data_IF_160838478397
#
_entry.id   IF_160838478397
#
_cell.length_a   1.000
_cell.length_b   1.000
_cell.length_c   1.000
_cell.angle_alpha   90.00
_cell.angle_beta   90.00
_cell.angle_gamma   90.00
#
_symmetry.space_group_name_H-M   'P 1'
#
loop_
_entity.id
_entity.type
_entity.pdbx_description
1 polymer ?
#
# COMPACT_ATOMS: atom_id res chain seq x y z
N UNK A 1 22.90 2.15 -3.09
CA UNK A 1 22.24 2.60 -4.59
C UNK A 1 20.79 2.88 -3.46
N UNK A 2 19.98 3.77 -3.98
CA UNK A 2 19.14 4.88 -3.63
C UNK A 2 18.12 3.90 -4.68
N UNK A 3 17.04 2.76 -4.29
CA UNK A 3 15.73 2.05 -4.89
C UNK A 3 14.81 2.79 -5.03
N UNK A 4 14.52 4.19 -4.46
CA UNK A 4 13.28 4.78 -4.51
C UNK A 4 13.15 5.88 -6.05
N UNK A 5 14.82 5.80 -6.82
CA UNK A 5 15.10 7.13 -7.92
C UNK A 5 15.40 6.27 -8.72
N UNK A 6 14.91 6.16 -10.12
CA UNK A 6 14.51 5.88 -11.27
C UNK A 6 14.03 5.78 -11.79
N UNK A 7 13.51 5.00 -13.00
CA UNK A 7 12.67 5.33 -14.20
C UNK A 7 11.89 4.23 -14.74
N UNK A 8 10.78 3.91 -15.25
CA UNK A 8 10.03 3.03 -15.62
C UNK A 8 11.00 2.14 -17.01
N UNK A 9 11.10 1.36 -17.06
CA UNK A 9 11.95 0.93 -18.69
C UNK A 9 10.48 -0.54 -19.24
N UNK A 10 10.80 -0.46 -20.64
CA UNK A 10 9.93 -1.63 -21.19
C UNK A 10 11.10 -3.07 -20.68
N UNK A 11 10.20 -4.19 -20.48
CA UNK A 11 10.58 -5.36 -20.39
C UNK A 11 9.67 -6.11 -20.91
N UNK A 12 9.94 -7.08 -21.94
CA UNK A 12 9.13 -7.79 -22.33
C UNK A 12 8.64 -9.44 -21.95
N UNK A 13 9.25 -9.48 -20.52
CA UNK A 13 9.78 -10.83 -19.85
C UNK A 13 7.71 -10.53 -19.48
N UNK A 14 7.09 -11.52 -19.25
CA UNK A 14 5.28 -11.89 -18.80
C UNK A 14 5.73 -11.49 -17.51
N UNK A 15 4.73 -11.32 -16.75
CA UNK A 15 4.27 -11.07 -15.14
C UNK A 15 4.36 -12.44 -14.54
N UNK A 16 4.92 -12.82 -13.37
CA UNK A 16 5.29 -13.69 -12.70
C UNK A 16 3.77 -14.44 -12.29
N UNK A 17 2.39 -13.74 -12.60
CA UNK A 17 1.42 -14.64 -12.27
C UNK A 17 0.58 -13.49 -13.10
N UNK A 18 -0.96 -14.76 -13.22
CA UNK A 18 -1.57 -14.41 -13.81
C UNK A 18 -2.78 -14.19 -13.40
N UNK A 19 -4.40 -13.61 -14.20
CA UNK A 19 -5.31 -14.10 -13.50
C UNK A 19 -6.14 -15.59 -13.52
N UNK A 20 -5.52 -16.81 -14.26
CA UNK A 20 -5.64 -17.98 -14.02
C UNK A 20 -4.33 -18.75 -13.43
N UNK A 21 -3.25 -18.14 -13.11
CA UNK A 21 -2.46 -18.89 -12.04
C UNK A 21 -2.18 -18.29 -10.56
N UNK A 22 -3.12 -17.32 -10.49
CA UNK A 22 -3.28 -16.93 -8.53
C UNK A 22 -4.65 -16.63 -8.70
N UNK A 23 -5.69 -17.27 -7.65
CA UNK A 23 -7.14 -17.52 -7.31
C UNK A 23 -6.85 -16.32 -6.10
N UNK A 24 -6.18 -15.43 -5.50
CA UNK A 24 -6.44 -14.99 -4.82
C UNK A 24 -6.44 -13.00 -5.12
N UNK A 25 -6.73 -12.86 -6.48
CA UNK A 25 -6.53 -11.63 -6.92
C UNK A 25 -7.81 -11.54 -6.70
N UNK A 26 -8.20 -9.83 -5.82
CA UNK A 26 -9.86 -9.83 -5.51
C UNK A 26 -10.52 -8.83 -7.22
N UNK A 27 -11.57 -9.18 -7.41
CA UNK A 27 -12.67 -9.04 -8.32
C UNK A 27 -11.97 -7.38 -9.17
N UNK A 28 -11.77 -6.32 -8.00
CA UNK A 28 -12.21 -4.88 -8.42
C UNK A 28 -10.23 -4.47 -8.58
N UNK A 29 -9.84 -5.48 -8.39
CA UNK A 29 -8.04 -5.58 -9.20
C UNK A 29 -7.71 -6.26 -9.93
N UNK A 30 -8.21 -7.28 -10.85
CA UNK A 30 -8.50 -8.36 -11.50
C UNK A 30 -8.53 -8.00 -13.10
N UNK A 31 -7.87 -7.27 -13.31
CA UNK A 31 -8.18 -6.31 -14.92
C UNK A 31 -7.96 -7.38 -16.15
N UNK A 32 -7.21 -8.38 -15.92
CA UNK A 32 -6.97 -9.11 -16.80
C UNK A 32 -8.31 -9.94 -17.37
N UNK A 33 -9.04 -10.73 -15.86
CA UNK A 33 -10.50 -11.27 -16.11
C UNK A 33 -11.48 -9.99 -16.44
N UNK A 34 -11.53 -8.70 -15.84
CA UNK A 34 -12.46 -7.81 -16.43
C UNK A 34 -12.72 -7.39 -17.66
N UNK A 35 -11.52 -7.78 -17.97
CA UNK A 35 -11.40 -7.41 -19.98
C UNK A 35 -10.99 -6.03 -19.74
N UNK A 36 -9.92 -5.83 -19.33
CA UNK A 36 -8.95 -4.32 -19.49
C UNK A 36 -8.13 -5.01 -20.86
N UNK A 37 -8.38 -4.01 -21.84
CA UNK A 37 -7.90 -4.18 -23.38
C UNK A 37 -6.16 -3.79 -23.35
N UNK A 38 -5.94 -2.80 -22.61
CA UNK A 38 -4.67 -2.60 -23.00
C UNK A 38 -4.13 -3.42 -21.48
N UNK A 39 -2.98 -4.53 -22.09
CA UNK A 39 -2.25 -5.29 -20.94
C UNK A 39 -0.46 -4.87 -20.88
N UNK A 40 -0.48 -3.59 -22.22
CA UNK A 40 0.94 -3.08 -22.24
C UNK A 40 1.66 -2.76 -20.65
N UNK A 41 0.53 -2.37 -19.35
CA UNK A 41 0.98 -1.88 -18.09
C UNK A 41 1.62 -2.96 -17.75
N UNK A 42 1.83 -4.19 -18.07
CA UNK A 42 2.09 -5.76 -17.21
C UNK A 42 3.67 -5.24 -17.53
N UNK A 43 4.24 -4.97 -18.56
CA UNK A 43 5.44 -4.84 -19.34
C UNK A 43 6.56 -4.06 -19.25
N UNK A 44 6.26 -3.68 -17.69
CA UNK A 44 7.38 -2.63 -17.48
C UNK A 44 8.46 -2.71 -16.25
N UNK A 45 9.81 -2.36 -15.89
CA UNK A 45 10.20 -2.99 -14.77
C UNK A 45 11.23 -1.28 -14.31
N UNK A 46 10.98 -1.61 -12.93
CA UNK A 46 12.05 -0.25 -12.23
C UNK A 46 12.97 -0.70 -12.26
N UNK A 47 14.03 0.51 -13.24
CA UNK A 47 15.55 0.49 -13.06
C UNK A 47 16.08 1.64 -12.39
N UNK A 48 16.63 0.93 -10.56
CA UNK A 48 17.13 2.81 -9.97
C UNK A 48 18.39 3.11 -10.71
N UNK A 49 18.70 4.57 -10.96
CA UNK A 49 19.67 5.03 -11.88
C UNK A 49 21.12 4.60 -11.68
N UNK A 50 21.29 4.13 -10.28
CA UNK A 50 22.45 3.64 -10.18
C UNK A 50 22.85 2.21 -9.59
N UNK A 51 21.78 1.20 -9.69
CA UNK A 51 21.90 -0.26 -9.70
C UNK A 51 20.93 -0.57 -10.31
N UNK A 52 20.90 -2.26 -10.37
CA UNK A 52 20.13 -3.24 -10.96
C UNK A 52 19.10 -3.44 -9.84
N UNK A 53 17.86 -3.64 -9.80
CA UNK A 53 16.54 -4.25 -8.85
C UNK A 53 16.49 -5.48 -10.17
N UNK A 54 16.81 -6.13 -9.08
CA UNK A 54 16.72 -7.59 -9.89
C UNK A 54 14.92 -8.25 -9.87
N UNK A 55 14.60 -8.99 -10.81
CA UNK A 55 13.02 -9.54 -10.59
C UNK A 55 12.58 -10.28 -9.36
N UNK A 56 12.08 -10.22 -8.97
CA UNK A 56 11.08 -11.37 -7.72
C UNK A 56 11.42 -12.37 -7.89
N UNK A 57 12.20 -13.30 -6.99
CA UNK A 57 12.44 -14.52 -7.07
C UNK A 57 11.85 -15.02 -5.37
N UNK A 58 10.23 -15.92 -5.73
CA UNK A 58 9.52 -16.17 -4.74
C UNK A 58 9.76 -17.51 -4.17
N UNK A 59 10.88 -18.29 -4.34
CA UNK A 59 11.49 -19.38 -3.96
C UNK A 59 12.58 -18.81 -2.88
N UNK A 60 13.28 -17.68 -3.27
CA UNK A 60 13.91 -16.60 -2.55
C UNK A 60 13.43 -16.67 -1.36
N UNK A 61 12.25 -15.66 -1.29
CA UNK A 61 11.69 -15.14 -0.72
C UNK A 61 10.94 -16.16 0.47
N UNK A 62 10.69 -17.07 0.12
CA UNK A 62 10.14 -18.02 0.99
C UNK A 62 11.34 -18.85 2.12
N UNK A 63 12.00 -18.62 1.46
CA UNK A 63 13.50 -19.63 2.06
C UNK A 63 13.87 -18.69 2.72
N UNK A 64 14.15 -17.38 2.60
CA UNK A 64 14.46 -15.68 3.58
C UNK A 64 13.09 -15.91 4.46
N UNK A 65 12.03 -16.24 4.74
CA UNK A 65 11.19 -16.45 5.39
C UNK A 65 11.00 -17.56 6.15
N UNK A 66 11.46 -18.67 5.86
CA UNK A 66 11.95 -19.90 6.53
C UNK A 66 11.58 -19.83 7.94
N UNK A 67 10.25 -20.69 8.69
CA UNK A 67 9.97 -20.48 10.16
C UNK A 67 9.92 -19.67 10.29
N UNK A 68 9.33 -18.17 9.95
CA UNK A 68 9.03 -16.63 10.68
C UNK A 68 7.70 -16.00 9.85
N UNK A 69 7.30 -15.17 10.39
CA UNK A 69 5.60 -14.46 9.88
C UNK A 69 5.79 -13.29 9.77
N UNK A 70 5.14 -12.56 8.67
CA UNK A 70 4.97 -11.28 8.18
C UNK A 70 3.34 -10.91 8.40
N UNK A 71 3.09 -9.55 9.02
CA UNK A 71 2.11 -9.07 9.26
C UNK A 71 2.05 -7.98 8.35
N UNK A 72 1.14 -7.71 7.04
CA UNK A 72 0.60 -6.57 6.62
C UNK A 72 -0.78 -5.90 7.73
N UNK A 73 -0.31 -4.45 7.64
CA UNK A 73 -1.61 -3.45 8.39
C UNK A 73 -1.80 -2.35 7.59
N UNK A 74 -2.65 -1.92 7.82
CA UNK A 74 -3.12 -0.90 6.72
C UNK A 74 -4.51 -0.91 5.98
N UNK A 75 -4.54 0.20 5.03
CA UNK A 75 -5.66 0.54 4.44
C UNK A 75 -5.82 -0.86 3.46
N UNK A 76 -6.51 -0.25 2.15
CA UNK A 76 -7.09 -1.30 1.10
C UNK A 76 -5.83 -1.14 -0.02
N UNK A 77 -5.07 0.03 0.19
CA UNK A 77 -3.68 -0.59 -0.76
C UNK A 77 -2.51 -1.25 0.10
N UNK A 78 -2.74 -1.74 1.16
CA UNK A 78 -1.72 -2.45 2.00
C UNK A 78 -2.48 -3.76 1.81
N UNK A 79 -3.38 -3.87 1.41
CA UNK A 79 -4.24 -5.14 1.16
C UNK A 79 -3.51 -5.62 -0.19
N UNK A 80 -3.58 -4.78 -1.28
CA UNK A 80 -2.81 -4.12 -2.58
C UNK A 80 -1.84 -5.20 -2.83
N UNK A 81 -0.99 -4.70 -1.86
CA UNK A 81 0.35 -4.90 -1.72
C UNK A 81 0.61 -6.58 -0.62
N UNK A 82 -0.55 -7.02 0.15
CA UNK A 82 -0.22 -7.87 0.45
C UNK A 82 -0.76 -9.10 -0.70
N UNK A 83 -1.80 -9.05 -1.76
CA UNK A 83 -2.02 -9.73 -2.03
C UNK A 83 -1.29 -10.11 -3.75
N UNK A 84 -0.41 -8.83 -3.75
CA UNK A 84 0.69 -9.60 -5.26
C UNK A 84 1.34 -10.11 -4.65
N UNK A 85 2.26 -9.62 -3.17
CA UNK A 85 2.56 -11.00 -2.82
C UNK A 85 2.12 -12.10 -2.83
N UNK A 86 1.04 -12.14 -1.78
CA UNK A 86 0.44 -13.77 -2.19
C UNK A 86 0.42 -14.43 -3.48
N UNK A 87 0.06 -14.05 -4.22
CA UNK A 87 0.35 -14.22 -5.83
C UNK A 87 1.39 -14.53 -6.42
N UNK A 88 2.37 -13.96 -5.89
CA UNK A 88 3.91 -14.28 -6.52
C UNK A 88 4.16 -15.14 -6.03
N UNK A 89 4.03 -15.59 -4.28
CA UNK A 89 4.49 -16.72 -3.52
C UNK A 89 3.98 -18.06 -3.66
N UNK A 90 2.20 -17.50 -4.27
CA UNK A 90 1.72 -18.93 -4.90
C UNK A 90 2.25 -19.67 -6.19
N UNK A 91 3.26 -18.97 -6.73
CA UNK A 91 4.18 -19.52 -8.19
C UNK A 91 4.79 -20.91 -7.40
N UNK A 92 5.09 -20.79 -6.12
CA UNK A 92 5.98 -22.04 -5.90
C UNK A 92 5.11 -22.80 -5.12
N UNK A 93 3.95 -22.29 -3.74
CA UNK A 93 3.59 -23.33 -3.43
C UNK A 93 1.95 -22.54 -3.12
N UNK A 94 0.92 -22.88 -3.32
CA UNK A 94 -0.05 -23.01 -2.93
C UNK A 94 -0.09 -22.76 -1.37
N UNK A 95 -0.44 -21.25 -1.06
CA UNK A 95 -1.00 -21.19 0.71
C UNK A 95 -1.97 -21.50 0.76
N UNK A 96 -2.56 -22.08 2.25
CA UNK A 96 -3.44 -22.82 2.98
C UNK A 96 -4.45 -21.19 3.52
N UNK A 97 -5.42 -21.08 3.55
CA UNK A 97 -5.94 -20.07 4.16
C UNK A 97 -6.08 -20.85 5.74
N UNK A 98 -5.45 -20.59 6.88
CA UNK A 98 -5.34 -20.82 7.92
C UNK A 98 -6.43 -20.41 8.92
N UNK A 99 -6.74 -19.18 8.79
CA UNK A 99 -7.55 -18.30 9.70
C UNK A 99 -8.37 -16.92 8.29
N UNK A 100 -9.35 -16.45 9.22
CA UNK A 100 -10.25 -15.75 8.29
C UNK A 100 -11.31 -15.05 9.59
N UNK A 101 -10.75 -13.71 9.67
CA UNK A 101 -12.48 -12.99 10.11
C UNK A 101 -12.90 -11.71 9.28
N UNK A 102 -14.04 -11.70 9.04
CA UNK A 102 -14.33 -10.96 7.61
C UNK A 102 -13.58 -10.40 6.75
N UNK A 103 -12.80 -11.48 6.43
CA UNK A 103 -11.46 -10.52 5.15
C UNK A 103 -11.17 -9.28 5.27
N UNK A 104 -11.17 -8.89 6.94
CA UNK A 104 -10.39 -7.97 7.81
C UNK A 104 -9.12 -8.43 8.35
N UNK A 105 -9.34 -9.77 8.55
CA UNK A 105 -7.99 -10.46 9.76
C UNK A 105 -7.86 -11.69 8.79
N UNK A 106 -6.71 -11.90 8.09
CA UNK A 106 -6.85 -13.47 7.31
C UNK A 106 -5.46 -13.73 7.36
N UNK A 107 -4.67 -14.95 7.72
CA UNK A 107 -3.36 -15.42 7.49
C UNK A 107 -3.57 -16.57 6.74
N UNK A 108 -2.71 -17.04 6.01
CA UNK A 108 -1.93 -17.87 4.66
C UNK A 108 -0.93 -18.82 5.53
N UNK A 109 -0.53 -19.51 5.22
CA UNK A 109 0.26 -20.42 5.96
C UNK A 109 1.07 -21.10 4.31
N UNK A 110 2.29 -21.18 4.64
CA UNK A 110 3.43 -21.88 3.52
C UNK A 110 3.81 -23.06 4.09
N UNK A 111 3.50 -24.30 4.05
CA UNK A 111 3.58 -25.38 4.88
C UNK A 111 5.06 -25.85 4.86
N UNK A 112 5.99 -25.80 3.77
CA UNK A 112 6.87 -26.41 3.05
C UNK A 112 8.16 -25.49 4.36
N UNK A 113 7.69 -24.06 4.38
CA UNK A 113 8.89 -23.06 4.54
C UNK A 113 8.28 -22.72 6.27
N UNK A 114 6.79 -23.58 6.80
CA UNK A 114 6.92 -22.80 7.92
C UNK A 114 6.80 -21.39 7.95
N UNK A 115 6.53 -20.99 6.97
CA UNK A 115 6.14 -19.51 6.60
C UNK A 115 4.50 -18.69 6.96
N UNK A 116 4.18 -17.95 7.77
CA UNK A 116 3.13 -17.50 7.92
C UNK A 116 2.89 -15.59 7.11
N UNK A 117 1.95 -15.52 6.01
CA UNK A 117 1.53 -14.08 5.84
C UNK A 117 0.01 -13.77 6.24
N UNK A 118 0.25 -12.21 6.89
CA UNK A 118 -0.80 -12.46 7.79
C UNK A 118 -1.23 -10.89 6.97
N UNK A 119 -2.91 -10.48 7.20
CA UNK A 119 -3.65 -8.97 7.30
C UNK A 119 -4.16 -8.50 8.39
N UNK A 120 -3.95 -7.57 8.87
CA UNK A 120 -5.39 -6.78 9.49
C UNK A 120 -5.60 -5.83 9.51
N UNK A 121 -6.42 -5.25 8.73
CA UNK A 121 -7.10 -4.24 8.87
C UNK A 121 -7.33 -2.76 9.39
N UNK A 122 -6.42 -1.64 8.79
CA UNK A 122 -5.74 -0.48 10.30
C UNK A 122 -5.78 0.63 9.29
N UNK A 123 -7.08 1.17 8.51
CA UNK A 123 -7.04 2.38 7.18
C UNK A 123 -6.12 3.33 8.01
N UNK A 124 -6.31 3.72 9.06
CA UNK A 124 -5.48 4.82 9.54
C UNK A 124 -4.11 4.49 10.93
N UNK A 125 -4.10 2.83 11.22
CA UNK A 125 -2.90 3.12 11.86
C UNK A 125 -3.58 2.83 13.40
N UNK A 126 -4.01 3.82 13.63
CA UNK A 126 -4.43 4.51 15.34
C UNK A 126 -6.01 3.87 14.96
N UNK A 127 -6.38 3.51 16.72
CA UNK A 127 -8.18 3.05 16.86
C UNK A 127 -8.75 4.54 16.52
N UNK A 128 -9.27 3.90 15.65
CA UNK A 128 -10.67 4.50 15.31
C UNK A 128 -11.90 3.78 15.50
N UNK A 129 -13.51 4.47 15.39
CA UNK A 129 -14.48 4.27 16.05
C UNK A 129 -15.59 4.71 14.28
N UNK A 130 -16.49 3.87 14.39
CA UNK A 130 -17.51 4.82 13.12
C UNK A 130 -18.37 5.42 14.07
N UNK A 131 -18.94 6.44 13.76
CA UNK A 131 -19.84 7.13 14.20
C UNK A 131 -21.57 6.78 14.06
N UNK A 132 -22.40 6.85 14.86
CA UNK A 132 -23.31 5.62 15.00
C UNK A 132 -24.42 6.80 13.80
N UNK A 133 -24.32 7.79 13.84
CA UNK A 133 -25.40 8.24 13.57
C UNK A 133 -24.82 8.63 11.67
N UNK A 134 -23.63 8.76 11.63
CA UNK A 134 -23.04 9.17 10.17
C UNK A 134 -22.45 8.00 10.03
N UNK A 135 -22.52 7.33 8.52
CA UNK A 135 -21.75 6.26 8.31
C UNK A 135 -20.81 6.43 7.74
N UNK A 136 -20.56 7.84 7.12
CA UNK A 136 -19.13 8.07 6.79
C UNK A 136 -18.08 8.77 7.38
N UNK A 137 -18.65 9.31 9.04
CA UNK A 137 -17.49 9.68 9.68
C UNK A 137 -17.39 9.11 10.48
N UNK A 138 -15.71 8.59 10.87
CA UNK A 138 -14.94 8.30 11.44
C UNK A 138 -14.33 8.81 13.23
N UNK A 139 -14.36 8.90 14.30
CA UNK A 139 -13.40 9.51 14.93
C UNK A 139 -12.19 8.46 14.94
N UNK A 140 -11.45 9.17 15.00
CA UNK A 140 -9.58 8.71 15.27
C UNK A 140 -9.47 9.06 16.77
N UNK A 141 -8.79 8.18 17.32
CA UNK A 141 -8.23 8.53 18.45
C UNK A 141 -6.62 8.28 18.52
N UNK A 142 -5.72 9.51 17.92
CA UNK A 142 -4.26 9.73 17.27
C UNK A 142 -3.51 9.64 18.17
N UNK A 143 -3.65 9.15 19.46
CA UNK A 143 -2.97 8.94 20.88
C UNK A 143 -3.06 7.42 20.87
N UNK A 144 -4.01 6.10 20.19
CA UNK A 144 -3.74 4.94 20.67
C UNK A 144 -3.84 4.25 19.41
N UNK A 145 -2.71 3.28 19.76
CA UNK A 145 -2.38 2.50 18.69
C UNK A 145 -3.59 1.53 18.30
N UNK A 146 -3.80 1.15 16.90
CA UNK A 146 -4.80 0.13 16.62
C UNK A 146 -5.11 -1.27 17.23
N UNK A 147 -6.26 -1.37 18.06
CA UNK A 147 -6.54 -2.31 18.67
C UNK A 147 -6.27 -3.84 18.06
N UNK A 148 -5.93 -3.94 16.61
CA UNK A 148 -6.00 -4.95 15.33
C UNK A 148 -4.78 -5.68 15.07
N UNK A 149 -3.40 -4.68 14.84
CA UNK A 149 -2.48 -5.12 14.91
C UNK A 149 -1.64 -5.06 16.09
N UNK A 150 -1.81 -3.81 17.10
CA UNK A 150 -1.17 -3.42 17.91
C UNK A 150 -0.49 -4.85 18.67
N UNK A 151 -1.97 -5.21 19.78
CA UNK A 151 -1.74 -6.59 20.63
C UNK A 151 -0.79 -7.78 20.30
N UNK A 152 -1.00 -7.85 18.81
CA UNK A 152 -0.67 -9.48 18.60
C UNK A 152 1.12 -9.12 17.42
N UNK A 153 1.74 -7.66 17.27
CA UNK A 153 2.62 -7.78 16.56
C UNK A 153 3.84 -8.22 17.29
N UNK A 154 4.39 -8.34 18.61
CA UNK A 154 5.02 -8.91 18.90
C UNK A 154 5.12 -10.49 18.78
N UNK A 155 3.66 -11.35 18.38
CA UNK A 155 4.12 -12.26 17.38
C UNK A 155 4.72 -12.66 16.07
N UNK A 156 5.00 -11.31 15.81
CA UNK A 156 5.41 -11.78 14.25
C UNK A 156 6.86 -11.55 13.68
N UNK A 157 7.74 -11.65 13.00
CA UNK A 157 9.27 -11.46 12.75
C UNK A 157 9.36 -10.11 12.29
N UNK A 158 8.27 -10.00 11.07
CA UNK A 158 8.52 -8.68 9.85
C UNK A 158 6.81 -8.17 10.01
N UNK A 159 6.97 -7.22 10.03
CA UNK A 159 5.75 -6.34 9.78
C UNK A 159 5.51 -5.45 8.22
N UNK A 160 4.56 -4.60 7.24
CA UNK A 160 4.54 -3.89 6.44
C UNK A 160 3.21 -3.39 6.93
N UNK A 161 3.85 -1.88 7.23
CA UNK A 161 2.96 -0.88 7.63
C UNK A 161 2.75 0.06 6.32
N UNK A 162 1.15 0.70 6.00
CA UNK A 162 1.09 1.15 5.23
C UNK A 162 -0.37 2.05 5.30
N UNK A 163 -0.14 3.13 5.08
CA UNK A 163 -1.51 4.33 5.27
C UNK A 163 -1.60 5.43 5.01
N UNK A 164 -2.47 5.83 3.95
CA UNK A 164 -2.60 7.24 3.53
C UNK A 164 -4.02 8.02 2.90
N UNK A 165 -4.61 6.97 2.19
CA UNK A 165 -5.62 7.79 1.35
C UNK A 165 -7.20 7.59 2.21
N UNK A 166 -7.07 6.97 3.59
CA UNK A 166 -8.59 6.58 4.24
C UNK A 166 -8.11 8.03 5.32
N UNK A 167 -7.05 9.35 5.38
CA UNK A 167 -7.06 10.35 5.76
C UNK A 167 -7.46 11.26 4.79
N UNK A 168 -8.47 11.53 4.16
CA UNK A 168 -8.98 12.16 2.90
C UNK A 168 -10.15 11.84 3.75
N UNK A 169 -10.76 11.26 4.53
CA UNK A 169 -12.08 11.04 4.51
C UNK A 169 -12.56 11.99 5.71
N UNK A 170 -14.06 12.18 5.64
CA UNK A 170 -14.79 13.20 6.99
C UNK A 170 -14.55 12.61 7.98
N UNK A 171 -13.72 13.37 8.96
CA UNK A 171 -13.21 12.51 10.60
C UNK A 171 -13.47 13.54 11.12
N UNK A 172 -13.18 12.74 12.44
CA UNK A 172 -13.35 13.50 14.27
C UNK A 172 -12.05 13.08 14.62
N UNK A 173 -11.29 14.49 15.08
CA UNK A 173 -9.98 13.95 15.91
C UNK A 173 -9.90 14.11 17.31
N UNK A 174 -9.59 12.75 17.83
CA UNK A 174 -9.58 12.38 19.36
C UNK A 174 -8.51 12.60 20.01
N UNK A 175 -7.52 13.17 21.02
CA UNK A 175 -6.83 12.69 21.78
C UNK A 175 -6.91 13.34 23.34
N UNK A 176 -6.82 11.77 24.24
CA UNK A 176 -7.10 11.74 25.87
C UNK A 176 -8.72 11.18 25.50
N UNK A 177 -9.23 10.82 24.38
CA UNK A 177 -10.87 10.59 24.40
C UNK A 177 -11.64 12.11 24.37
N UNK A 178 -10.70 13.35 24.18
CA UNK A 178 -11.54 14.66 23.96
C UNK A 178 -11.02 14.73 22.47
N UNK A 179 -12.23 15.63 21.81
CA UNK A 179 -12.26 15.60 20.56
C UNK A 179 -11.83 17.51 20.14
N UNK A 180 -10.45 17.14 19.33
CA UNK A 180 -9.90 18.47 19.52
C UNK A 180 -10.00 19.15 18.01
N UNK A 181 -10.68 18.38 16.86
CA UNK A 181 -10.82 18.94 15.50
C UNK A 181 -11.42 18.15 14.45
N UNK A 182 -11.64 18.50 13.15
CA UNK A 182 -12.26 17.61 12.19
C UNK A 182 -11.62 17.92 10.87
N UNK A 183 -11.65 16.55 10.01
CA UNK A 183 -11.52 17.29 8.60
C UNK A 183 -12.65 17.22 7.58
N UNK A 184 -13.40 17.97 6.87
CA UNK A 184 -14.28 17.82 6.29
C UNK A 184 -15.74 17.73 6.67
N UNK A 185 -15.89 18.10 7.92
CA UNK A 185 -17.13 17.83 9.00
C UNK A 185 -17.99 19.27 9.08
N UNK A 186 -18.76 19.51 8.46
CA UNK A 186 -19.34 21.28 8.83
C UNK A 186 -20.60 20.94 9.68
N UNK A 187 -21.34 19.95 10.09
CA UNK A 187 -22.27 19.81 11.11
C UNK A 187 -22.45 20.37 12.25
N UNK A 188 -21.07 20.73 12.61
CA UNK A 188 -21.12 21.06 13.95
C UNK A 188 -19.45 21.77 14.20
N UNK A 189 -19.69 22.70 15.19
CA UNK A 189 -18.64 23.73 15.23
C UNK A 189 -17.16 23.39 15.75
N UNK A 190 -16.32 22.11 15.25
CA UNK A 190 -14.88 21.88 15.51
C UNK A 190 -13.84 22.36 14.41
N UNK A 191 -13.04 22.70 15.28
CA UNK A 191 -11.71 23.19 14.88
C UNK A 191 -11.18 22.55 13.60
N UNK A 192 -11.03 23.24 12.26
CA UNK A 192 -10.67 22.29 10.95
C UNK A 192 -9.62 21.96 10.90
N UNK A 193 -8.83 20.65 10.77
CA UNK A 193 -7.46 20.16 11.32
C UNK A 193 -7.32 19.67 10.11
N UNK A 194 -6.55 20.00 9.07
CA UNK A 194 -5.90 19.38 8.05
C UNK A 194 -5.10 18.29 8.24
N UNK A 195 -5.73 16.99 7.35
CA UNK A 195 -6.10 15.39 7.30
C UNK A 195 -4.11 15.59 7.49
N UNK A 196 -3.25 15.98 7.11
CA UNK A 196 -1.88 15.83 6.99
C UNK A 196 -1.43 15.67 8.85
N UNK A 197 -1.95 16.54 9.37
CA UNK A 197 -1.99 16.84 10.95
C UNK A 197 -2.29 15.37 11.50
N UNK A 198 -3.39 15.01 11.16
CA UNK A 198 -3.75 13.76 11.64
C UNK A 198 -3.10 12.61 11.37
N UNK A 199 -2.07 12.34 10.05
CA UNK A 199 -1.59 11.62 9.25
C UNK A 199 -0.11 11.46 10.31
N UNK A 200 0.42 12.65 10.28
CA UNK A 200 1.40 12.93 11.60
C UNK A 200 1.26 12.49 12.85
N UNK A 201 0.28 12.69 13.43
CA UNK A 201 0.08 11.76 14.82
C UNK A 201 -0.35 10.77 14.56
N UNK A 202 -1.06 9.85 13.78
CA UNK A 202 -1.10 8.44 13.13
C UNK A 202 -0.07 7.48 13.31
N UNK A 203 1.10 8.35 12.60
CA UNK A 203 2.94 7.79 12.16
C UNK A 203 3.43 7.64 13.57
N UNK A 204 3.16 8.98 13.95
CA UNK A 204 4.50 9.40 15.43
C UNK A 204 3.37 8.02 16.33
N UNK A 205 2.16 8.08 16.74
CA UNK A 205 1.83 6.78 17.82
C UNK A 205 1.95 5.88 17.82
N UNK A 206 2.06 4.93 15.99
CA UNK A 206 1.74 4.10 15.57
C UNK A 206 3.96 3.54 15.45
N UNK A 207 4.73 4.52 15.09
CA UNK A 207 5.75 3.83 15.42
C UNK A 207 6.07 3.96 16.54
N UNK A 208 5.91 5.19 17.87
CA UNK A 208 6.27 5.22 18.77
C UNK A 208 5.71 3.88 19.51
N UNK A 209 4.75 3.75 18.88
CA UNK A 209 4.38 1.79 19.96
C UNK A 209 5.39 1.02 19.79
N UNK A 210 5.13 0.74 18.15
CA UNK A 210 6.01 -0.10 17.51
C UNK A 210 7.88 -0.12 18.53
N UNK A 211 7.96 0.81 18.29
CA UNK A 211 9.55 1.02 18.90
C UNK A 211 9.58 0.68 20.64
N UNK A 212 8.75 0.64 21.38
CA UNK A 212 8.07 0.30 22.39
C UNK A 212 7.47 -0.85 23.04
N UNK A 213 7.10 -2.00 22.52
CA UNK A 213 6.36 -2.64 22.46
C UNK A 213 7.16 -3.88 23.34
N UNK A 214 7.02 -4.41 24.22
CA UNK A 214 6.97 -5.85 25.31
C UNK A 214 7.44 -7.00 24.47
N UNK A 215 8.39 -7.48 24.18
CA UNK A 215 8.21 -8.72 23.34
C UNK A 215 8.70 -8.59 21.73
N UNK A 216 8.26 -7.56 21.50
CA UNK A 216 8.73 -7.08 19.60
C UNK A 216 10.12 -6.62 19.64
N UNK A 217 10.91 -7.88 18.65
CA UNK A 217 12.18 -6.95 18.05
C UNK A 217 12.28 -7.37 16.44
N UNK A 218 11.42 -7.28 15.85
CA UNK A 218 11.08 -7.87 14.80
C UNK A 218 11.40 -6.45 13.90
N UNK A 219 11.89 -6.81 12.32
CA UNK A 219 11.56 -5.37 11.29
C UNK A 219 10.35 -5.28 11.19
N UNK A 220 9.91 -4.14 11.33
CA UNK A 220 9.11 -3.34 10.27
C UNK A 220 9.00 -2.62 9.07
N UNK A 221 8.76 -2.87 8.19
CA UNK A 221 8.68 -2.02 6.66
C UNK A 221 7.37 -1.01 6.70
N UNK A 222 7.87 0.07 6.52
CA UNK A 222 6.75 1.47 5.90
C UNK A 222 6.83 1.24 4.90
N UNK A 223 5.78 0.91 3.70
CA UNK A 223 5.47 1.56 2.85
C UNK A 223 5.17 2.63 2.33
N UNK A 224 5.98 3.81 1.71
CA UNK A 224 5.12 4.92 1.51
C UNK A 224 3.84 5.04 0.95
N UNK A 225 2.90 6.25 0.43
CA UNK A 225 2.01 6.25 -0.20
C UNK A 225 2.15 6.02 -1.44
N UNK A 226 1.06 5.54 -1.77
CA UNK A 226 0.55 5.55 -3.63
C UNK A 226 -0.62 6.40 -3.93
N UNK A 227 -0.21 7.26 -4.82
CA UNK A 227 -0.54 8.20 -5.48
C UNK A 227 -2.51 7.53 -6.60
N UNK A 228 -3.28 8.27 -6.53
CA UNK A 228 -4.24 8.02 -7.31
C UNK A 228 -3.61 8.95 -8.33
N UNK A 229 -4.41 8.27 -9.54
CA UNK A 229 -4.28 9.46 -10.78
C UNK A 229 -6.08 9.42 -11.55
N UNK A 230 -6.70 10.25 -10.92
CA UNK A 230 -8.10 10.62 -11.16
C UNK A 230 -7.74 11.86 -12.18
N UNK A 231 -7.95 11.79 -13.33
CA UNK A 231 -8.09 13.05 -14.13
C UNK A 231 -9.38 13.57 -14.43
N UNK A 232 -9.42 14.68 -15.05
CA UNK A 232 -10.49 15.54 -14.93
C UNK A 232 -12.32 15.45 -14.09
N UNK A 233 -11.68 15.07 -12.65
CA UNK A 233 -12.38 15.03 -11.76
C UNK A 233 -12.09 14.22 -10.76
N UNK A 234 -12.74 13.68 -9.66
CA UNK A 234 -12.69 13.26 -8.63
C UNK A 234 -13.45 11.57 -8.47
N UNK A 235 -13.01 10.60 -7.61
CA UNK A 235 -13.49 9.49 -7.45
C UNK A 235 -14.66 9.15 -7.41
N UNK A 236 -15.87 10.84 -7.26
CA UNK A 236 -17.36 11.16 -6.61
C UNK A 236 -17.53 11.73 -7.88
N UNK A 237 -16.68 12.31 -8.82
CA UNK A 237 -17.35 13.24 -9.72
C UNK A 237 -17.35 12.95 -10.83
N UNK A 238 -16.77 11.43 -11.37
CA UNK A 238 -16.71 10.77 -12.43
C UNK A 238 -15.41 11.22 -12.68
N UNK A 239 -14.25 11.40 -12.60
CA UNK A 239 -12.84 11.40 -12.51
C UNK A 239 -12.08 9.53 -13.56
N UNK A 240 -11.17 10.12 -14.38
CA UNK A 240 -10.86 8.84 -14.96
C UNK A 240 -9.36 8.87 -15.32
N UNK A 241 -9.13 7.43 -15.54
CA UNK A 241 -7.56 6.95 -15.75
C UNK A 241 -7.45 6.25 -16.90
N UNK A 242 -7.20 6.79 -17.96
CA UNK A 242 -7.10 6.35 -19.19
C UNK A 242 -5.90 6.23 -19.95
N UNK A 243 -4.94 6.94 -19.06
CA UNK A 243 -3.29 6.48 -19.97
C UNK A 243 -2.91 5.09 -19.89
N UNK A 244 -2.87 4.78 -20.99
CA UNK A 244 -2.37 3.24 -20.95
C UNK A 244 -0.56 2.96 -21.40
N UNK A 245 -0.04 4.02 -20.91
CA UNK A 245 2.06 4.12 -20.87
C UNK A 245 2.12 4.39 -19.56
N UNK A 246 2.99 4.24 -18.63
CA UNK A 246 3.48 5.04 -17.89
C UNK A 246 4.13 6.49 -18.21
N UNK A 247 4.47 7.85 -17.13
CA UNK A 247 5.05 8.55 -17.24
C UNK A 247 6.49 8.73 -17.78
N UNK A 248 7.52 9.25 -18.32
CA UNK A 248 9.02 8.84 -18.18
C UNK A 248 9.55 9.60 -17.02
N UNK A 249 8.92 10.93 -17.09
CA UNK A 249 9.16 12.08 -16.07
C UNK A 249 7.71 12.79 -15.10
N UNK A 250 8.17 13.56 -13.67
CA UNK A 250 7.41 14.08 -13.64
C UNK A 250 6.39 15.17 -13.95
N UNK A 251 7.06 15.87 -14.87
CA UNK A 251 6.97 16.79 -15.77
C UNK A 251 6.11 16.25 -17.04
N UNK A 252 5.96 14.75 -17.63
CA UNK A 252 5.15 13.92 -18.64
C UNK A 252 3.82 13.93 -17.79
N UNK A 253 3.98 13.67 -16.40
CA UNK A 253 2.58 13.37 -15.52
C UNK A 253 1.54 14.55 -15.43
N UNK A 254 2.22 15.27 -15.35
CA UNK A 254 1.47 16.60 -15.02
C UNK A 254 0.80 17.65 -16.47
N UNK A 255 -0.71 17.45 -16.38
CA UNK A 255 -1.40 17.60 -17.54
C UNK A 255 -0.89 19.30 -17.51
N UNK A 256 -0.74 20.18 -18.81
CA UNK A 256 -0.25 21.15 -18.76
C UNK A 256 1.29 21.97 -18.58
N UNK A 257 2.33 21.09 -18.37
CA UNK A 257 3.56 21.54 -18.84
C UNK A 257 4.51 22.42 -17.78
N UNK A 258 3.80 22.59 -16.69
CA UNK A 258 4.13 23.24 -15.75
C UNK A 258 5.83 22.45 -15.22
N UNK A 259 6.46 23.49 -15.09
CA UNK A 259 7.79 23.01 -14.58
C UNK A 259 8.24 22.44 -13.65
N UNK A 260 7.45 21.45 -12.92
CA UNK A 260 7.83 20.94 -12.04
C UNK A 260 8.80 19.72 -12.06
N UNK A 261 10.01 19.69 -11.87
CA UNK A 261 10.95 18.72 -11.49
C UNK A 261 10.86 17.41 -10.25
N UNK A 262 9.99 17.83 -9.65
CA UNK A 262 9.51 17.08 -8.12
C UNK A 262 8.21 17.07 -8.49
N UNK A 263 7.29 16.26 -7.50
CA UNK A 263 6.33 15.15 -7.53
C UNK A 263 5.56 16.68 -6.90
N UNK A 264 4.42 16.37 -7.49
CA UNK A 264 3.02 17.48 -6.92
C UNK A 264 2.86 17.61 -5.61
N UNK A 265 2.23 18.60 -5.57
CA UNK A 265 2.18 18.79 -3.68
C UNK A 265 1.94 17.56 -2.83
N UNK A 266 0.63 17.08 -3.25
CA UNK A 266 0.04 15.85 -2.38
C UNK A 266 0.91 14.74 -2.07
N UNK A 267 1.39 14.20 -2.76
CA UNK A 267 1.97 12.84 -3.03
C UNK A 267 3.42 13.27 -2.23
N UNK A 268 3.88 14.26 -2.51
CA UNK A 268 4.99 15.23 -2.45
C UNK A 268 5.15 15.32 -0.78
N UNK A 269 3.67 15.89 -0.31
CA UNK A 269 3.53 16.02 1.24
C UNK A 269 3.06 14.69 1.55
N UNK A 270 2.39 13.41 1.42
CA UNK A 270 2.22 12.36 1.60
C UNK A 270 3.65 11.82 2.35
N UNK A 271 4.12 11.83 1.07
CA UNK A 271 5.67 11.24 1.14
C UNK A 271 6.91 11.50 2.53
N UNK A 272 6.49 13.00 2.59
CA UNK A 272 7.21 13.84 3.40
C UNK A 272 7.01 13.89 4.51
N UNK A 273 5.77 13.57 5.23
CA UNK A 273 5.06 13.15 6.33
C UNK A 273 5.55 11.73 7.02
N UNK A 274 5.28 10.71 5.95
CA UNK A 274 5.88 9.12 6.59
C UNK A 274 6.95 9.33 6.62
N UNK A 275 7.89 10.00 5.67
CA UNK A 275 9.40 9.79 5.86
C UNK A 275 10.17 10.42 7.07
N UNK A 276 9.59 12.00 7.48
CA UNK A 276 9.95 12.61 8.89
C UNK A 276 9.80 12.06 9.82
N UNK A 277 8.67 11.07 10.04
CA UNK A 277 7.87 10.17 11.57
C UNK A 277 8.96 9.53 11.27
N UNK A 278 9.39 8.35 9.73
CA UNK A 278 9.93 7.43 10.30
C UNK A 278 11.34 7.63 10.39
N UNK A 279 11.86 8.49 10.09
CA UNK A 279 13.49 9.43 10.78
C UNK A 279 13.09 9.52 12.53
N UNK A 280 12.21 10.02 12.78
CA UNK A 280 12.29 9.96 14.01
C UNK A 280 12.08 8.49 15.10
N UNK A 281 12.09 7.34 13.96
CA UNK A 281 12.35 6.19 14.59
C UNK A 281 13.54 5.98 15.60
N UNK A 282 13.21 5.60 16.80
CA UNK A 282 14.29 5.32 17.80
C UNK A 282 13.17 4.38 18.89
N UNK A 283 14.00 3.00 18.41
CA UNK A 283 13.59 1.82 19.30
C UNK A 283 14.34 1.04 20.22
N UNK A 284 13.46 1.46 21.31
CA UNK A 284 14.12 0.90 22.93
C UNK A 284 13.99 -0.39 23.36
N UNK A 285 13.30 -1.40 22.12
CA UNK A 285 13.26 -2.91 22.37
C UNK A 285 13.53 -4.01 21.37
N UNK A 286 14.71 -3.14 20.36
CA UNK A 286 15.68 -3.57 19.64
C UNK A 286 14.56 -3.90 18.09
N UNK A 287 13.81 -3.31 18.22
CA UNK A 287 13.08 -3.19 16.50
C UNK A 287 13.54 -2.97 15.73
N UNK A 288 13.21 -3.02 14.81
CA UNK A 288 14.10 -2.03 13.17
C UNK A 288 13.25 -1.65 12.51
N UNK A 289 13.13 -0.45 11.76
CA UNK A 289 12.41 0.18 10.62
C UNK A 289 13.43 -0.03 9.53
N UNK A 290 12.77 -0.20 8.34
CA UNK A 290 13.13 0.26 7.19
C UNK A 290 11.58 0.60 5.98
N UNK A 291 12.06 1.71 5.45
CA UNK A 291 11.08 2.06 4.63
C UNK A 291 11.60 1.66 3.25
N UNK A 292 10.53 1.26 2.55
CA UNK A 292 10.04 1.16 1.27
C UNK A 292 9.37 2.23 0.38
N UNK A 293 10.11 3.09 -0.19
CA UNK A 293 9.72 4.16 -0.86
C UNK A 293 9.62 4.26 -2.53
N UNK A 294 8.12 4.16 -2.16
CA UNK A 294 7.39 3.87 -3.51
C UNK A 294 6.74 4.34 -4.52
N UNK A 295 6.38 6.09 -3.38
CA UNK A 295 5.24 7.16 -4.07
C UNK A 295 6.10 7.74 -5.20
N UNK A 296 7.34 8.13 -5.45
CA UNK A 296 7.74 8.17 -6.88
C UNK A 296 7.84 7.61 -8.29
N UNK A 297 7.46 6.17 -7.94
CA UNK A 297 7.65 5.38 -8.96
C UNK A 297 6.32 5.52 -9.63
N UNK A 298 5.40 5.18 -8.03
CA UNK A 298 4.11 4.55 -8.31
C UNK A 298 3.10 5.98 -9.08
N UNK A 299 3.90 6.99 -8.76
CA UNK A 299 2.88 8.14 -9.49
C UNK A 299 3.27 8.26 -10.99
N UNK A 300 4.86 7.66 -11.46
CA UNK A 300 4.87 7.25 -13.18
C UNK A 300 4.22 6.43 -13.60
N UNK A 301 3.09 6.01 -13.00
CA UNK A 301 2.35 4.93 -13.09
C UNK A 301 0.73 4.60 -13.34
N UNK A 302 0.46 6.03 -13.95
CA UNK A 302 -0.94 5.83 -14.21
C UNK A 302 -1.84 4.91 -15.16
N UNK A 303 -0.57 3.98 -16.03
CA UNK A 303 -1.53 2.81 -16.75
C UNK A 303 -1.69 1.54 -16.06
N UNK A 304 -1.53 1.84 -14.55
CA UNK A 304 -1.64 0.04 -13.78
C UNK A 304 -2.89 0.22 -13.52
N UNK A 305 -3.93 0.94 -13.50
CA UNK A 305 -5.23 1.81 -12.60
C UNK A 305 -6.56 0.58 -12.98
N UNK A 306 -7.10 -0.06 -12.19
CA UNK A 306 -8.01 -0.78 -13.28
C UNK A 306 -9.29 0.27 -13.72
N UNK A 307 -9.07 1.56 -13.29
CA UNK A 307 -10.26 2.14 -14.16
C UNK A 307 -11.56 1.76 -14.24
N UNK A 308 -12.89 1.83 -15.11
CA UNK A 308 -13.17 0.89 -15.43
C UNK A 308 -13.40 -0.51 -15.02
N UNK A 309 -12.23 -1.37 -15.33
CA UNK A 309 -12.59 -2.94 -15.16
C UNK A 309 -11.74 -3.21 -13.65
N UNK A 310 -12.63 -2.21 -13.15
CA UNK A 310 -13.20 -2.48 -11.83
C UNK A 310 -14.06 -3.70 -11.05
N UNK A 311 -14.63 -3.63 -12.20
CA UNK A 311 -16.41 -4.30 -12.90
C UNK A 311 -15.57 -5.58 -13.38
N UNK A 312 -16.46 -7.08 -13.81
CA UNK A 312 -16.38 -7.54 -14.81
C UNK A 312 -16.90 -7.61 -16.21
N UNK A 313 -16.22 -7.24 -17.51
CA UNK A 313 -16.69 -6.48 -18.80
C UNK A 313 -17.35 -5.28 -18.67
N UNK A 314 -17.08 -4.56 -18.10
CA UNK A 314 -17.56 -3.07 -17.85
C UNK A 314 -18.59 -2.29 -18.96
N UNK A 315 -18.68 -2.38 -20.48
CA UNK A 315 -18.99 -1.97 -21.19
C UNK A 315 -19.61 -3.04 -22.35
N UNK A 316 -19.60 -4.87 -21.94
CA UNK A 316 -20.23 -5.72 -22.56
C UNK A 316 -21.43 -5.58 -22.86
N UNK A 317 -22.50 -5.51 -22.17
CA UNK A 317 -23.76 -5.40 -22.39
C UNK A 317 -24.38 -3.85 -22.59
N UNK A 318 -24.09 -2.47 -22.60
CA UNK A 318 -24.40 -1.65 -22.59
C UNK A 318 -23.08 -0.67 -22.95
N UNK A 319 -22.76 -0.80 -24.14
CA UNK A 319 -21.38 0.20 -24.55
C UNK A 319 -22.12 1.37 -24.11
N UNK A 320 -21.32 2.55 -23.64
CA UNK A 320 -21.16 4.08 -22.98
C UNK A 320 -22.07 4.08 -21.61
N UNK A 321 -22.86 3.02 -20.74
CA UNK A 321 -22.64 2.80 -20.03
C UNK A 321 -21.63 3.89 -19.00
N UNK A 322 -22.19 4.97 -18.07
CA UNK A 322 -21.15 5.45 -16.88
C UNK A 322 -20.98 4.69 -16.02
N UNK A 323 -19.58 4.33 -15.75
CA UNK A 323 -18.98 3.08 -14.99
C UNK A 323 -18.01 3.59 -13.82
N UNK A 324 -17.90 4.44 -12.60
CA UNK A 324 -17.36 4.35 -12.27
C UNK A 324 -16.01 3.84 -11.97
N UNK A 325 -14.77 5.09 -11.82
CA UNK A 325 -12.97 4.23 -12.45
C UNK A 325 -12.47 4.36 -11.07
N UNK A 326 -11.76 3.62 -10.72
CA UNK A 326 -10.95 3.17 -9.89
C UNK A 326 -9.19 3.38 -10.32
N UNK A 327 -8.66 4.13 -10.01
CA UNK A 327 -8.06 5.41 -10.06
C UNK A 327 -6.90 5.28 -9.34
N UNK A 328 -7.08 4.50 -8.26
CA UNK A 328 -6.28 4.47 -6.87
C UNK A 328 -6.20 3.21 -6.50
N UNK A 329 -6.28 2.23 -6.61
CA UNK A 329 -6.02 0.74 -6.57
C UNK A 329 -5.13 0.21 -8.10
N UNK A 330 -4.54 -0.74 -7.97
CA UNK A 330 -3.69 -1.33 -9.01
C UNK A 330 -4.38 -2.85 -9.47
N UNK A 331 -4.37 -2.74 -10.57
CA UNK A 331 -4.28 -4.15 -11.29
C UNK A 331 -3.54 -5.37 -10.87
N UNK A 332 -3.87 -6.11 -10.69
CA UNK A 332 -2.72 -7.57 -10.73
C UNK A 332 -3.14 -8.22 -11.32
N UNK A 333 -1.83 -9.18 -11.86
CA UNK A 333 0.08 -8.68 -11.76
C UNK A 333 -0.38 -6.91 -12.41
N UNK A 334 0.75 -6.47 -12.29
CA UNK A 334 0.66 -4.35 -12.20
C UNK A 334 1.68 -4.20 -11.39
N UNK A 335 1.55 -2.83 -11.76
CA UNK A 335 2.53 -2.70 -10.75
C UNK A 335 3.28 -2.13 -9.18
N UNK A 336 2.20 -2.72 -8.68
CA UNK A 336 2.28 -3.06 -7.02
C UNK A 336 3.41 -4.57 -7.10
N UNK A 337 3.98 -5.17 -8.06
CA UNK A 337 4.37 -5.94 -8.27
C UNK A 337 6.00 -5.85 -7.86
N UNK A 338 6.16 -4.74 -8.27
CA UNK A 338 7.67 -3.76 -8.11
C UNK A 338 7.82 -3.82 -6.36
N UNK A 339 6.90 -3.48 -5.58
CA UNK A 339 6.41 -3.24 -4.23
C UNK A 339 7.46 -4.26 -3.51
N UNK A 340 7.48 -5.84 -3.88
CA UNK A 340 7.59 -6.70 -3.41
C UNK A 340 9.06 -7.11 -3.90
N UNK A 341 9.65 -6.34 -4.96
CA UNK A 341 11.10 -6.55 -5.22
C UNK A 341 11.91 -5.47 -4.34
N UNK A 342 11.22 -4.35 -4.42
CA UNK A 342 11.75 -3.53 -2.31
C UNK A 342 12.12 -4.28 -1.46
N UNK A 343 10.67 -5.30 -1.53
CA UNK A 343 11.10 -6.02 -0.05
C UNK A 343 11.34 -7.09 0.20
N UNK A 344 12.12 -7.58 -1.15
CA UNK A 344 12.37 -8.85 -1.00
C UNK A 344 13.88 -8.61 -1.00
N UNK A 345 14.97 -7.26 -1.44
CA UNK A 345 15.96 -6.66 -1.23
C UNK A 345 15.97 -5.70 -0.22
N UNK A 346 15.30 -5.39 0.71
CA UNK A 346 15.53 -5.10 2.08
C UNK A 346 15.78 -6.43 2.84
N UNK A 347 14.49 -7.61 2.59
CA UNK A 347 15.22 -8.06 3.80
C UNK A 347 16.42 -9.13 2.85
N UNK A 348 17.28 -9.29 2.15
CA UNK A 348 18.48 -9.93 1.73
C UNK A 348 18.90 -8.77 2.64
N UNK A 349 19.36 -7.76 2.19
CA UNK A 349 19.93 -6.71 3.21
C UNK A 349 20.31 -6.89 5.11
N UNK A 350 18.83 -7.24 5.59
CA UNK A 350 18.90 -7.21 7.05
C UNK A 350 19.71 -8.63 7.04
N UNK A 351 20.01 -9.72 6.45
CA UNK A 351 20.53 -11.41 6.70
C UNK A 351 21.61 -10.82 6.12
N UNK A 352 21.95 -10.10 5.26
CA UNK A 352 23.71 -9.98 5.15
C UNK A 352 24.21 -8.88 6.22
N UNK A 353 23.33 -7.71 6.84
CA UNK A 353 23.60 -7.14 8.34
C UNK A 353 23.70 -7.95 9.20
N UNK A 354 23.82 -9.57 9.37
CA UNK A 354 23.32 -9.82 10.80
C UNK A 354 24.88 -10.74 10.64
N UNK A 355 25.21 -11.44 9.07
CA UNK A 355 26.63 -12.10 9.01
C UNK A 355 28.34 -11.29 8.81
N UNK A 356 28.08 -9.80 8.87
CA UNK A 356 29.17 -9.05 9.40
C UNK A 356 29.00 -9.02 11.11
#
# INVERSE_FOLDING_TARGET
CDLSKGEWIFDSTPPLYTNSTCDHIQLLQNCLRNGKPDTGYLHWRWRPHNCDLPRFDPATFLELMRGKSMLFFGDSLARNHMQSLLCSLSQVERPDKVYSREDKDVKWGFQSYNFTLAIVWSPFLVKHVKVRDDPLLFNLHLDVPHPAWWPSLASYDFAVMSASQWFFRPSLYSINNTIFGCNEYSRENYTDVHFLTAMELAFRTSLRAIATLDGYNGTTFLRTASPEHFEHGTWSTGGKCNRTRPTHSVRDAVHGGGGELELPWLPSNLNRVQRDEARKFDPSNGSRLRVLDVTYSAYLRPDGHPGPYRIYQPYAKEPGRHVQNDCLHWCLPGPVDMWNQLLLESVKKLERDKEE
#
